data_IF_468146720957
#
_entry.id   IF_468146720957
#
_cell.length_a   1.000
_cell.length_b   1.000
_cell.length_c   1.000
_cell.angle_alpha   90.00
_cell.angle_beta   90.00
_cell.angle_gamma   90.00
#
_symmetry.space_group_name_H-M   'P 1'
#
loop_
_entity.id
_entity.type
_entity.pdbx_description
1 polymer ?
#
# COMPACT_ATOMS: atom_id res chain seq x y z
N UNK A 1 -7.10 -5.71 12.29
CA UNK A 1 -7.28 -4.42 11.43
C UNK A 1 -8.81 -3.53 11.66
N UNK A 2 -8.35 -2.04 11.35
CA UNK A 2 -9.44 -1.33 11.69
C UNK A 2 -10.46 -1.33 10.51
N UNK A 3 -11.29 -0.26 10.57
CA UNK A 3 -12.66 -0.01 9.04
C UNK A 3 -11.62 0.34 8.31
N UNK A 4 -12.14 0.38 7.06
CA UNK A 4 -11.60 1.18 5.94
C UNK A 4 -11.62 3.08 5.62
N UNK A 5 -11.09 3.57 5.91
CA UNK A 5 -10.48 4.53 5.45
C UNK A 5 -11.85 4.98 4.21
N UNK A 6 -12.94 6.04 4.17
CA UNK A 6 -14.03 6.56 3.68
C UNK A 6 -13.05 6.97 2.11
N UNK A 7 -13.78 6.28 1.44
CA UNK A 7 -13.71 6.03 -0.08
C UNK A 7 -12.42 4.91 -0.19
N UNK A 8 -12.03 4.13 0.58
CA UNK A 8 -10.61 2.73 -0.23
C UNK A 8 -11.82 2.22 -0.97
N UNK A 9 -12.85 1.83 -0.59
CA UNK A 9 -13.64 0.37 -1.29
C UNK A 9 -13.89 1.11 -2.35
N UNK A 10 -14.73 2.25 -2.56
CA UNK A 10 -14.87 2.96 -3.78
C UNK A 10 -14.29 2.60 -4.90
N UNK A 11 -12.91 3.33 -3.93
CA UNK A 11 -11.61 3.30 -5.36
C UNK A 11 -11.39 1.68 -5.50
N UNK A 12 -11.37 1.44 -4.69
CA UNK A 12 -10.58 -0.22 -5.13
C UNK A 12 -11.73 -0.95 -6.50
N UNK A 13 -13.15 -0.61 -5.92
CA UNK A 13 -13.93 -0.86 -7.08
C UNK A 13 -14.11 -0.10 -8.57
N UNK A 14 -13.38 0.73 -8.31
CA UNK A 14 -13.34 1.70 -9.54
C UNK A 14 -12.13 1.07 -10.28
N UNK A 15 -11.02 0.51 -9.69
CA UNK A 15 -10.07 0.37 -10.50
C UNK A 15 -10.40 -1.00 -10.80
N UNK A 16 -10.64 -1.71 -10.11
CA UNK A 16 -11.35 -3.22 -10.69
C UNK A 16 -12.38 -3.12 -12.18
N UNK A 17 -13.30 -1.99 -11.87
CA UNK A 17 -14.06 -1.85 -13.38
C UNK A 17 -13.09 -1.41 -13.99
N UNK A 18 -11.63 -0.51 -14.01
CA UNK A 18 -10.80 0.23 -15.15
C UNK A 18 -10.81 -1.08 -15.50
N UNK A 19 -10.15 -2.35 -14.62
CA UNK A 19 -9.60 -3.56 -15.58
C UNK A 19 -8.13 -3.99 -14.85
N UNK A 20 -7.89 -3.42 -13.73
CA UNK A 20 -6.33 -3.30 -12.85
C UNK A 20 -6.94 -4.46 -12.42
N UNK A 21 -5.53 -5.15 -12.47
CA UNK A 21 -5.67 -6.56 -11.78
C UNK A 21 -4.67 -5.86 -9.90
N UNK A 22 -5.48 -6.41 -9.28
CA UNK A 22 -5.15 -5.54 -7.70
C UNK A 22 -4.59 -6.77 -6.92
N UNK A 23 -3.30 -5.88 -5.59
CA UNK A 23 -3.41 -7.10 -4.93
C UNK A 23 -2.99 -6.04 -3.52
N UNK A 24 -3.07 -6.81 -2.43
CA UNK A 24 -2.60 -5.79 -0.93
C UNK A 24 -1.35 -5.83 -0.59
N UNK A 25 -0.34 -4.79 -1.03
CA UNK A 25 1.61 -4.82 -0.32
C UNK A 25 1.35 -4.28 1.11
N UNK A 26 1.64 -5.45 1.94
CA UNK A 26 1.77 -4.68 3.17
C UNK A 26 3.09 -5.55 3.79
N UNK A 27 3.68 -4.78 4.51
CA UNK A 27 4.83 -5.47 5.55
C UNK A 27 4.31 -6.28 6.35
N UNK A 28 2.68 -6.41 6.96
CA UNK A 28 1.95 -7.20 7.83
C UNK A 28 1.91 -8.67 7.23
N UNK A 29 2.06 -8.59 5.76
CA UNK A 29 1.97 -9.66 5.27
C UNK A 29 3.26 -10.71 5.26
N UNK A 30 4.53 -10.14 5.80
CA UNK A 30 5.90 -10.64 6.19
C UNK A 30 5.40 -12.11 7.13
N UNK A 31 4.48 -11.49 8.10
CA UNK A 31 4.33 -12.46 9.39
C UNK A 31 2.52 -13.45 8.66
N UNK A 32 2.98 -14.74 8.82
CA UNK A 32 1.34 -15.41 8.35
C UNK A 32 0.20 -14.98 9.36
N UNK A 33 -0.19 -14.41 10.56
CA UNK A 33 -0.87 -13.91 11.03
C UNK A 33 -1.54 -13.28 10.67
N UNK A 34 -0.22 -11.91 10.45
CA UNK A 34 -0.74 -10.11 9.57
C UNK A 34 -1.30 -11.09 8.41
N UNK A 35 -1.19 -11.36 7.38
CA UNK A 35 -1.24 -11.91 6.13
C UNK A 35 -2.99 -12.47 6.04
N UNK A 36 -2.67 -13.22 7.20
CA UNK A 36 -4.54 -13.83 7.47
C UNK A 36 -5.29 -12.85 7.79
N UNK A 37 -5.24 -11.76 8.50
CA UNK A 37 -5.64 -10.96 9.24
C UNK A 37 -6.12 -9.91 7.91
N UNK A 38 -5.64 -9.83 6.69
CA UNK A 38 -5.79 -9.01 5.88
C UNK A 38 -6.48 -9.90 4.96
N UNK A 39 -6.01 -10.97 4.72
CA UNK A 39 -7.29 -11.68 4.14
C UNK A 39 -8.38 -12.18 4.45
N UNK A 40 -8.54 -11.56 5.70
CA UNK A 40 -10.25 -11.69 6.60
C UNK A 40 -10.91 -10.50 6.68
N UNK A 41 -9.79 -9.59 6.25
CA UNK A 41 -10.39 -8.40 6.32
C UNK A 41 -11.17 -7.68 4.97
N UNK A 42 -10.40 -8.35 3.81
CA UNK A 42 -10.80 -8.18 2.30
C UNK A 42 -12.06 -9.31 1.99
N UNK A 43 -12.21 -10.33 3.00
CA UNK A 43 -13.46 -11.05 2.96
C UNK A 43 -14.50 -10.68 3.40
N UNK A 44 -14.89 -9.65 5.37
CA UNK A 44 -15.37 -9.23 5.66
C UNK A 44 -15.95 -7.69 5.02
N UNK A 45 -15.24 -6.65 4.30
CA UNK A 45 -15.46 -6.45 3.41
C UNK A 45 -15.73 -6.43 2.00
N UNK A 46 -15.73 -7.36 1.61
CA UNK A 46 -16.42 -8.20 0.32
C UNK A 46 -15.49 -7.76 -0.84
N UNK A 47 -14.07 -8.21 -0.84
CA UNK A 47 -13.02 -7.14 -1.64
C UNK A 47 -12.93 -8.71 -2.39
N UNK A 48 -13.14 -9.55 -2.29
CA UNK A 48 -12.21 -10.92 -2.19
C UNK A 48 -12.75 -11.01 -3.87
N UNK A 49 -13.04 -11.05 -4.35
CA UNK A 49 -13.44 -10.61 -5.81
C UNK A 49 -12.67 -9.74 -6.27
N UNK A 50 -12.30 -9.11 -5.81
CA UNK A 50 -11.20 -7.74 -6.57
C UNK A 50 -10.00 -7.71 -6.43
N UNK A 51 -9.52 -8.22 -5.03
CA UNK A 51 -8.63 -8.57 -4.50
C UNK A 51 -8.08 -9.61 -5.39
N UNK A 52 -6.80 -9.85 -5.83
CA UNK A 52 -6.56 -11.22 -6.63
C UNK A 52 -4.98 -11.76 -5.02
N UNK A 53 -4.50 -11.18 -4.53
CA UNK A 53 -3.92 -11.80 -3.61
C UNK A 53 -2.45 -10.66 -2.43
N UNK A 54 -2.68 -11.29 -1.05
CA UNK A 54 -1.70 -10.68 -0.42
C UNK A 54 -0.18 -11.09 -0.40
N UNK A 55 0.08 -9.71 -0.74
CA UNK A 55 2.01 -10.15 -0.24
C UNK A 55 2.56 -8.82 0.21
N UNK A 56 3.77 -9.37 0.82
CA UNK A 56 5.02 -8.39 1.66
C UNK A 56 6.20 -8.05 0.21
N UNK A 57 6.21 -8.95 -0.85
CA UNK A 57 7.11 -9.01 -1.83
C UNK A 57 6.88 -8.40 -2.86
N UNK A 58 7.79 -6.57 -3.60
CA UNK A 58 7.45 -6.54 -4.76
C UNK A 58 7.92 -7.52 -5.85
N UNK A 59 6.79 -7.28 -6.36
CA UNK A 59 6.75 -8.24 -7.73
C UNK A 59 7.40 -7.47 -8.71
N UNK A 60 7.82 -8.06 -10.16
CA UNK A 60 8.36 -7.06 -11.34
C UNK A 60 7.06 -7.22 -12.27
N UNK A 61 5.56 -7.48 -12.01
CA UNK A 61 4.59 -7.07 -12.43
C UNK A 61 4.02 -5.87 -11.91
N UNK A 62 4.21 -5.36 -10.90
CA UNK A 62 3.87 -4.08 -10.45
C UNK A 62 3.86 -2.94 -11.06
N UNK A 63 2.72 -2.52 -11.87
CA UNK A 63 2.64 -1.27 -12.48
C UNK A 63 2.87 -0.22 -11.80
N UNK A 64 2.35 0.05 -10.96
CA UNK A 64 1.96 0.92 -9.57
C UNK A 64 2.11 0.38 -8.29
N UNK A 65 2.76 1.50 -7.32
CA UNK A 65 2.07 1.15 -5.72
C UNK A 65 1.68 2.67 -5.41
N UNK A 66 1.00 2.27 -4.71
CA UNK A 66 -0.07 3.17 -3.83
C UNK A 66 0.30 2.94 -2.50
N UNK A 67 1.13 3.76 -1.51
CA UNK A 67 1.44 3.90 -0.30
C UNK A 67 1.72 5.13 0.36
N UNK A 68 0.63 5.32 1.73
CA UNK A 68 0.98 6.54 2.19
C UNK A 68 2.05 7.30 2.79
N UNK A 69 3.29 6.35 2.78
CA UNK A 69 4.63 6.53 2.87
C UNK A 69 5.53 6.92 1.92
N UNK A 70 4.95 6.38 0.79
CA UNK A 70 6.11 6.54 -0.44
C UNK A 70 6.40 7.60 -0.95
N UNK A 71 7.35 7.38 -1.20
CA UNK A 71 8.68 8.36 -2.12
C UNK A 71 8.46 8.44 -3.42
N UNK A 72 7.97 9.29 -4.22
CA UNK A 72 8.66 8.92 -5.82
C UNK A 72 9.86 8.96 -5.88
N UNK A 73 10.14 8.12 -6.52
CA UNK A 73 11.69 8.35 -7.10
C UNK A 73 11.49 8.78 -9.07
N UNK A 74 12.25 10.29 -9.16
CA UNK A 74 12.11 10.45 -10.42
C UNK A 74 13.27 11.18 -11.35
N UNK A 75 14.47 10.02 -11.15
CA UNK A 75 15.73 10.08 -11.45
C UNK A 75 17.08 11.11 -10.80
N UNK A 76 16.65 11.65 -9.58
CA UNK A 76 17.41 13.10 -9.19
C UNK A 76 17.38 12.24 -7.42
N UNK A 77 18.45 11.88 -6.48
CA UNK A 77 19.34 11.67 -5.63
C UNK A 77 19.11 12.94 -4.77
N UNK A 78 19.31 13.99 -5.39
CA UNK A 78 19.40 14.77 -4.19
C UNK A 78 18.29 15.55 -4.02
N UNK A 79 17.10 15.37 -5.11
CA UNK A 79 15.45 16.14 -5.43
C UNK A 79 14.99 15.30 -4.07
N UNK A 80 15.48 13.77 -4.26
CA UNK A 80 14.75 12.50 -3.40
C UNK A 80 15.49 12.47 -2.01
N UNK A 81 16.44 13.32 -1.45
CA UNK A 81 16.84 13.36 -0.73
C UNK A 81 15.89 14.44 0.23
N UNK A 82 16.21 15.52 -0.16
CA UNK A 82 15.00 16.88 -0.08
C UNK A 82 13.56 16.61 0.29
N UNK A 83 13.12 15.95 -0.40
CA UNK A 83 11.63 15.04 0.27
C UNK A 83 11.89 13.98 1.28
N UNK A 84 13.21 13.11 1.89
CA UNK A 84 13.53 12.67 2.78
C UNK A 84 13.12 13.75 4.05
N UNK A 85 14.55 14.93 3.79
CA UNK A 85 14.70 15.72 5.13
C UNK A 85 13.19 16.46 5.37
N UNK A 86 12.16 16.56 4.22
CA UNK A 86 10.88 17.74 4.65
C UNK A 86 10.51 16.31 5.66
N UNK A 87 9.98 14.91 5.30
CA UNK A 87 9.16 14.61 6.78
C UNK A 87 9.63 14.39 7.50
N UNK A 88 8.63 13.88 8.49
CA UNK A 88 8.75 14.14 10.26
C UNK A 88 10.08 13.43 10.31
N UNK A 89 10.08 12.22 10.04
CA UNK A 89 11.13 11.04 10.05
C UNK A 89 12.84 11.69 10.22
N UNK A 90 12.68 12.71 8.80
CA UNK A 90 14.00 13.04 8.55
C UNK A 90 14.46 14.29 9.54
N UNK A 91 13.71 14.90 10.45
CA UNK A 91 13.62 16.35 11.52
C UNK A 91 15.19 15.27 12.68
N UNK A 92 16.09 15.96 12.49
CA UNK A 92 16.63 15.59 13.55
C UNK A 92 16.30 16.13 15.47
N UNK A 93 16.38 14.63 15.84
CA UNK A 93 15.91 14.63 17.37
C UNK A 93 16.45 16.39 17.79
N UNK A 94 15.41 17.33 18.27
CA UNK A 94 15.73 18.38 19.16
C UNK A 94 16.33 17.70 20.27
N UNK A 95 17.42 18.04 20.11
CA UNK A 95 18.21 18.18 21.96
C UNK A 95 17.41 18.91 22.71
#
# INVERSE_FOLDING_TARGET
MGEPIPGAIEFIRLLQKAGFSLAIFSARASDPVGKRAIEQWIVKHGLDDAIEFVTHEKLPDFLLLIDDRAIRFEGDYRDTLKQILKTERGKPEQE
#
